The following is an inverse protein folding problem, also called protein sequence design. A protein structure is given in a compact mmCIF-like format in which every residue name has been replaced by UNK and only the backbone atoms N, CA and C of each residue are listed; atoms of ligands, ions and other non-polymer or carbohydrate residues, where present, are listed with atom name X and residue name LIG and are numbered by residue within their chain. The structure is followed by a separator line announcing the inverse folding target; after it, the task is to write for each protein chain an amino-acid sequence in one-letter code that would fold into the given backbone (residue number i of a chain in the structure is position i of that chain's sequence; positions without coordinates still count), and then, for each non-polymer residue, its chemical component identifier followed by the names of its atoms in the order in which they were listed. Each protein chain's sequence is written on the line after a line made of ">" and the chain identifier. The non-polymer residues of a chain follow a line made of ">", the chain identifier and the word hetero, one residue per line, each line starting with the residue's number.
data_IF_201917698268
#
_entry.id   IF_201917698268
#
_cell.length_a   1.000
_cell.length_b   1.000
_cell.length_c   1.000
_cell.angle_alpha   90.00
_cell.angle_beta   90.00
_cell.angle_gamma   90.00
#
_symmetry.space_group_name_H-M   'P 1'
#
loop_
_entity.id
_entity.type
_entity.pdbx_description
1 polymer ?
#
# COMPACT_ATOMS: atom_id res chain seq x y z
N UNK A 1 33.42 11.24 -13.34
CA UNK A 1 33.14 9.89 -12.75
C UNK A 1 31.82 9.48 -13.03
N UNK A 2 32.30 8.26 -14.23
CA UNK A 2 30.60 7.95 -14.60
C UNK A 2 30.68 6.49 -13.50
N UNK A 3 29.33 6.66 -12.75
CA UNK A 3 29.31 5.70 -12.17
C UNK A 3 28.52 4.34 -12.84
N UNK A 4 28.72 3.19 -13.26
CA UNK A 4 28.59 2.09 -13.92
C UNK A 4 27.32 1.27 -13.15
N UNK A 5 26.00 1.66 -13.48
CA UNK A 5 24.73 1.02 -12.64
C UNK A 5 24.93 -0.16 -13.42
N UNK A 6 25.65 -0.91 -13.62
CA UNK A 6 25.43 -2.13 -14.48
C UNK A 6 25.26 -3.31 -13.20
N UNK A 7 24.67 -3.57 -12.36
CA UNK A 7 24.35 -4.64 -11.05
C UNK A 7 22.96 -4.72 -10.50
N UNK A 8 22.13 -4.90 -11.55
CA UNK A 8 20.34 -5.50 -11.14
C UNK A 8 20.75 -6.76 -11.91
N UNK A 9 21.70 -7.82 -12.87
CA UNK A 9 21.80 -8.69 -13.47
C UNK A 9 22.73 -9.82 -12.48
N UNK A 10 22.83 -10.21 -11.53
CA UNK A 10 24.10 -10.63 -11.14
C UNK A 10 23.89 -12.35 -11.59
N UNK A 11 24.56 -12.30 -12.73
CA UNK A 11 25.46 -13.30 -13.36
C UNK A 11 26.48 -13.80 -12.02
N UNK A 12 26.31 -14.98 -11.54
CA UNK A 12 27.66 -15.43 -10.76
C UNK A 12 27.97 -15.97 -11.66
N UNK A 13 29.34 -16.11 -12.38
CA UNK A 13 30.21 -16.55 -12.55
C UNK A 13 31.03 -17.32 -11.78
N UNK A 14 31.14 -18.40 -11.78
CA UNK A 14 31.93 -19.61 -10.93
C UNK A 14 33.33 -19.38 -11.89
N UNK A 15 34.76 -19.62 -10.84
CA UNK A 15 35.88 -19.79 -11.74
C UNK A 15 36.74 -20.65 -12.19
N UNK A 16 35.63 -22.01 -12.49
CA UNK A 16 35.72 -23.35 -13.35
C UNK A 16 35.05 -23.54 -14.72
N UNK A 17 34.14 -22.54 -15.07
CA UNK A 17 33.77 -22.56 -16.76
C UNK A 17 33.63 -23.37 -17.37
N UNK A 18 32.77 -24.74 -15.95
CA UNK A 18 31.87 -25.59 -16.52
C UNK A 18 30.58 -25.29 -16.27
N UNK A 19 29.61 -25.54 -17.21
CA UNK A 19 28.15 -25.35 -17.38
C UNK A 19 27.53 -26.73 -16.75
N UNK A 20 26.66 -26.75 -16.00
CA UNK A 20 25.97 -27.19 -14.75
C UNK A 20 24.78 -27.32 -15.41
N UNK A 21 23.74 -27.49 -15.98
CA UNK A 21 22.46 -27.32 -15.76
C UNK A 21 21.70 -28.43 -15.23
N UNK A 22 21.89 -27.45 -13.74
CA UNK A 22 20.51 -28.22 -13.07
C UNK A 22 19.08 -27.93 -13.53
N UNK A 23 18.47 -29.23 -14.04
CA UNK A 23 16.94 -28.85 -14.30
C UNK A 23 16.42 -28.90 -12.51
N UNK A 24 15.83 -28.06 -11.93
CA UNK A 24 15.17 -27.85 -11.26
C UNK A 24 13.75 -28.35 -11.95
N UNK A 25 13.32 -29.20 -11.50
CA UNK A 25 11.86 -29.54 -12.44
C UNK A 25 10.66 -28.99 -10.83
N UNK A 26 10.61 -27.82 -11.59
CA UNK A 26 9.39 -27.08 -10.19
C UNK A 26 8.09 -27.95 -10.60
N UNK A 27 7.36 -29.14 -9.87
CA UNK A 27 6.44 -29.58 -9.97
C UNK A 27 5.31 -28.69 -9.93
N UNK A 28 4.35 -28.53 -11.86
CA UNK A 28 3.56 -28.27 -11.44
C UNK A 28 2.66 -28.55 -11.19
N UNK A 29 2.09 -27.39 -10.05
CA UNK A 29 0.71 -28.22 -9.32
C UNK A 29 -0.49 -27.93 -10.20
N UNK A 30 -1.69 -28.69 -10.33
CA UNK A 30 -2.61 -27.90 -11.02
C UNK A 30 -2.76 -27.02 -11.95
N UNK A 31 -2.96 -26.66 -13.28
CA UNK A 31 -3.10 -24.97 -13.80
C UNK A 31 -4.33 -25.20 -13.36
N UNK A 32 -4.36 -23.43 -12.20
CA UNK A 32 -5.40 -22.97 -12.39
C UNK A 32 -5.76 -22.26 -13.62
N UNK A 33 -7.38 -23.13 -13.54
CA UNK A 33 -8.16 -22.45 -14.55
C UNK A 33 -8.43 -21.00 -14.59
N UNK A 34 -7.89 -19.96 -15.97
CA UNK A 34 -8.11 -18.63 -15.39
C UNK A 34 -9.18 -18.01 -14.73
N UNK A 35 -8.92 -17.96 -13.61
CA UNK A 35 -9.63 -17.80 -12.82
C UNK A 35 -10.31 -15.87 -13.24
N UNK A 36 -11.63 -15.12 -13.51
CA UNK A 36 -11.85 -14.61 -14.34
C UNK A 36 -11.71 -13.43 -12.81
N UNK A 37 -10.62 -12.63 -12.85
CA UNK A 37 -9.68 -11.50 -12.01
C UNK A 37 -11.23 -10.28 -12.19
N UNK A 38 -11.50 -10.59 -10.05
CA UNK A 38 -13.23 -10.30 -9.98
C UNK A 38 -12.89 -8.91 -9.46
N UNK A 39 -14.02 -7.73 -10.00
CA UNK A 39 -14.14 -6.91 -10.43
C UNK A 39 -15.38 -6.41 -10.07
N UNK A 40 -15.61 -4.93 -9.32
CA UNK A 40 -16.85 -5.06 -8.66
C UNK A 40 -17.35 -3.37 -9.63
N UNK A 41 -18.61 -3.16 -10.24
CA UNK A 41 -18.71 -1.80 -10.83
C UNK A 41 -19.06 -0.65 -9.62
N UNK A 42 -18.23 0.04 -9.46
CA UNK A 42 -18.37 1.21 -8.40
C UNK A 42 -18.84 2.81 -9.50
N UNK A 43 -20.01 3.07 -9.02
CA UNK A 43 -20.41 3.98 -10.20
C UNK A 43 -20.31 3.57 -11.47
N UNK A 44 -19.68 4.27 -12.56
CA UNK A 44 -18.96 4.29 -13.62
C UNK A 44 -17.36 3.41 -14.05
N UNK A 45 -17.25 2.92 -13.17
CA UNK A 45 -15.90 2.03 -13.20
C UNK A 45 -15.89 0.63 -12.60
N UNK A 46 -15.05 0.13 -13.61
CA UNK A 46 -14.66 -1.54 -12.98
C UNK A 46 -13.78 -1.30 -11.57
N UNK A 47 -13.87 -1.63 -10.24
CA UNK A 47 -12.82 -1.76 -9.41
C UNK A 47 -12.07 -3.05 -9.21
N UNK A 48 -11.07 -3.33 -9.48
CA UNK A 48 -10.48 -5.03 -9.48
C UNK A 48 -9.73 -5.04 -8.02
N UNK A 49 -10.21 -6.23 -7.38
CA UNK A 49 -9.79 -7.17 -5.97
C UNK A 49 -9.46 -8.07 -6.07
N UNK A 50 -8.80 -8.30 -4.99
CA UNK A 50 -8.19 -9.93 -4.77
C UNK A 50 -8.57 -10.38 -3.45
N UNK A 51 -8.72 -11.62 -2.98
CA UNK A 51 -9.11 -12.12 -1.57
C UNK A 51 -8.33 -13.19 -1.48
N UNK A 52 -7.77 -13.11 -0.16
CA UNK A 52 -7.08 -14.18 0.51
C UNK A 52 -7.22 -14.74 1.58
N UNK A 53 -7.17 -15.94 2.17
CA UNK A 53 -7.29 -16.45 3.76
C UNK A 53 -8.36 -16.53 4.21
N UNK A 54 -8.74 -16.84 5.15
CA UNK A 54 -10.07 -17.26 6.32
C UNK A 54 -10.18 -16.38 7.66
N UNK A 55 -11.03 -16.11 8.19
CA UNK A 55 -11.53 -15.81 9.17
C UNK A 55 -12.17 -14.39 9.28
N UNK A 56 -11.73 -13.31 10.05
CA UNK A 56 -12.17 -12.11 10.36
C UNK A 56 -12.35 -11.10 9.21
N UNK A 57 -12.94 -10.44 8.12
CA UNK A 57 -12.48 -9.58 7.17
C UNK A 57 -11.40 -8.50 7.97
N UNK A 58 -10.65 -8.23 6.51
CA UNK A 58 -9.63 -7.29 6.56
C UNK A 58 -9.45 -6.69 4.97
N UNK A 59 -9.94 -5.71 4.76
CA UNK A 59 -9.63 -4.33 3.83
C UNK A 59 -8.19 -3.71 3.39
N UNK A 60 -7.72 -4.24 2.66
CA UNK A 60 -6.24 -3.18 2.39
C UNK A 60 -6.24 -2.53 1.37
N UNK A 61 -6.28 -1.30 1.18
CA UNK A 61 -5.94 -0.05 0.69
C UNK A 61 -4.56 0.57 0.34
N UNK A 62 -3.85 0.28 -0.50
CA UNK A 62 -2.46 0.92 -1.28
C UNK A 62 -2.25 2.24 -1.17
N UNK A 63 -1.35 2.76 -1.47
CA UNK A 63 -0.77 4.23 -1.95
C UNK A 63 -0.70 3.87 -2.93
N UNK A 64 -0.40 5.46 -3.04
CA UNK A 64 -0.43 6.24 -4.17
C UNK A 64 0.76 5.67 -5.63
N UNK A 65 -0.21 5.40 -6.93
CA UNK A 65 0.57 4.42 -7.54
C UNK A 65 0.50 2.93 -7.62
N UNK A 66 0.12 2.56 -6.36
CA UNK A 66 0.57 0.90 -5.94
C UNK A 66 -0.89 0.31 -6.29
N UNK A 67 -0.41 -1.06 -6.07
CA UNK A 67 -1.41 -2.25 -6.58
C UNK A 67 -2.01 -3.17 -5.33
N UNK A 68 -2.38 -3.79 -5.38
CA UNK A 68 -2.60 -5.41 -4.38
C UNK A 68 -1.35 -6.25 -4.12
N UNK A 69 -0.76 -6.45 -5.09
CA UNK A 69 1.04 -6.82 -4.50
C UNK A 69 2.43 -6.55 -4.21
N UNK A 70 1.84 -4.99 -3.96
CA UNK A 70 2.44 -3.71 -2.82
C UNK A 70 2.47 -4.68 -1.66
N UNK A 71 1.29 -5.59 -0.76
CA UNK A 71 1.04 -6.57 0.30
C UNK A 71 1.68 -7.95 0.24
N UNK A 72 2.39 -8.14 -1.08
CA UNK A 72 2.86 -9.74 -1.36
C UNK A 72 3.63 -10.05 0.03
N UNK A 73 5.01 -9.13 0.52
CA UNK A 73 5.44 -9.39 1.72
C UNK A 73 4.89 -9.65 3.21
N UNK A 74 3.59 -9.29 3.26
CA UNK A 74 3.24 -9.02 4.34
C UNK A 74 1.69 -10.01 4.43
N UNK A 75 1.38 -10.27 2.86
CA UNK A 75 -0.14 -10.94 2.54
C UNK A 75 0.03 -12.15 3.36
N UNK A 76 0.94 -13.42 3.43
CA UNK A 76 1.27 -14.61 3.69
C UNK A 76 0.65 -14.53 5.10
N UNK A 77 1.35 -13.79 5.86
CA UNK A 77 0.93 -13.83 7.46
C UNK A 77 -0.08 -13.17 7.70
N UNK A 78 -0.49 -12.42 7.34
CA UNK A 78 -2.02 -11.67 7.13
C UNK A 78 -3.11 -12.72 7.11
N UNK A 79 -3.18 -13.26 5.92
CA UNK A 79 -4.08 -14.51 5.46
C UNK A 79 -4.22 -15.68 6.34
N UNK A 80 -3.10 -16.30 6.89
CA UNK A 80 -3.54 -16.97 8.03
C UNK A 80 -4.81 -16.64 8.87
N UNK A 81 -4.70 -15.61 9.72
CA UNK A 81 -5.85 -14.94 10.46
C UNK A 81 -6.98 -14.31 10.11
N UNK A 82 -6.90 -13.79 8.74
CA UNK A 82 -7.83 -12.89 8.29
C UNK A 82 -8.23 -13.11 7.00
N UNK A 83 -9.45 -12.66 6.17
CA UNK A 83 -10.09 -13.12 5.40
C UNK A 83 -9.42 -11.82 4.75
N UNK A 84 -8.46 -11.45 4.02
CA UNK A 84 -7.78 -10.00 2.90
C UNK A 84 -8.95 -10.13 2.12
N UNK A 85 -9.31 -8.40 1.79
CA UNK A 85 -9.97 -8.15 0.57
C UNK A 85 -8.72 -6.71 0.46
N UNK A 86 -8.02 -7.34 -0.78
CA UNK A 86 -7.22 -6.04 -1.40
C UNK A 86 -7.82 -5.34 -2.74
N UNK A 87 -8.09 -4.64 -2.72
CA UNK A 87 -7.92 -3.35 -3.61
C UNK A 87 -6.77 -2.60 -4.42
N UNK A 88 -7.42 -2.91 -5.60
CA UNK A 88 -6.68 -1.83 -6.42
C UNK A 88 -7.44 -0.72 -6.77
N UNK A 89 -6.89 0.58 -6.04
CA UNK A 89 -7.52 1.87 -6.27
C UNK A 89 -7.58 2.18 -7.86
N UNK A 90 -9.08 2.87 -7.86
CA UNK A 90 -9.15 3.47 -8.83
C UNK A 90 -7.51 4.02 -9.80
N UNK A 91 -7.55 4.13 -10.90
CA UNK A 91 -6.43 4.52 -11.91
C UNK A 91 -4.94 3.68 -11.40
N UNK A 92 -5.20 2.71 -10.77
CA UNK A 92 -4.48 1.58 -10.12
C UNK A 92 -4.08 0.06 -10.88
N UNK A 93 -3.32 -0.36 -10.84
CA UNK A 93 -3.06 -1.74 -11.24
C UNK A 93 -4.34 -2.74 -12.35
N UNK A 94 -5.16 -3.42 -11.78
CA UNK A 94 -6.42 -3.75 -12.70
C UNK A 94 -7.42 -3.08 -12.71
N UNK A 95 -7.80 -1.88 -12.14
CA UNK A 95 -8.67 -1.37 -11.96
C UNK A 95 -9.16 0.10 -12.86
N UNK A 96 -10.13 0.35 -12.96
CA UNK A 96 -10.46 1.30 -14.48
C UNK A 96 -9.53 2.13 -14.44
N UNK A 97 -9.75 3.30 -15.38
CA UNK A 97 -9.30 4.67 -15.35
C UNK A 97 -10.48 5.99 -15.11
N UNK A 98 -10.17 6.53 -14.05
CA UNK A 98 -11.36 7.36 -13.97
C UNK A 98 -11.58 8.67 -14.96
N UNK A 99 -12.28 8.92 -15.83
CA UNK A 99 -12.42 9.44 -16.65
C UNK A 99 -12.77 11.15 -16.14
N UNK A 100 -12.66 11.47 -15.50
CA UNK A 100 -12.27 13.11 -14.71
C UNK A 100 -11.55 13.07 -13.57
N UNK A 101 -11.47 13.80 -12.70
CA UNK A 101 -11.30 14.36 -11.44
C UNK A 101 -11.94 13.33 -10.22
N UNK A 102 -11.74 13.70 -9.15
CA UNK A 102 -12.31 12.39 -7.96
C UNK A 102 -11.35 13.07 -6.51
N UNK A 103 -12.18 12.53 -5.41
CA UNK A 103 -11.31 12.76 -4.29
C UNK A 103 -11.47 11.47 -3.64
N UNK A 104 -10.35 11.46 -2.65
CA UNK A 104 -10.06 10.47 -1.54
C UNK A 104 -11.56 9.67 -1.18
N UNK A 105 -12.65 10.46 -1.19
CA UNK A 105 -13.97 10.49 -0.36
C UNK A 105 -14.70 9.37 -1.51
N UNK A 106 -14.27 9.55 -2.81
CA UNK A 106 -14.74 8.80 -4.02
C UNK A 106 -14.30 7.61 -4.12
N UNK A 107 -12.81 6.97 -3.85
CA UNK A 107 -12.03 6.13 -3.44
C UNK A 107 -12.46 5.38 -2.41
N UNK A 108 -12.88 5.92 -1.17
CA UNK A 108 -13.62 5.14 0.01
C UNK A 108 -15.17 4.36 -0.77
N UNK A 109 -15.70 5.52 -1.52
CA UNK A 109 -17.11 4.75 -1.59
C UNK A 109 -16.82 3.39 -2.80
N UNK A 110 -15.77 3.44 -3.37
CA UNK A 110 -15.38 2.15 -4.28
C UNK A 110 -14.73 1.27 -3.14
N UNK A 111 -13.50 1.12 -2.87
CA UNK A 111 -13.70 0.63 -1.37
C UNK A 111 -14.78 -0.14 -0.88
N UNK A 112 -15.65 0.82 -0.47
CA UNK A 112 -17.03 0.05 0.18
C UNK A 112 -17.74 -0.28 -0.77
N UNK A 113 -18.07 -0.41 -1.94
CA UNK A 113 -18.12 -1.32 -2.92
C UNK A 113 -18.37 -2.45 -2.92
N UNK A 114 -16.78 -2.71 -2.96
CA UNK A 114 -16.23 -3.79 -2.66
C UNK A 114 -16.41 -4.80 -1.50
N UNK A 115 -16.66 -3.93 -0.55
CA UNK A 115 -16.95 -4.67 0.57
C UNK A 115 -18.80 -5.26 0.78
N UNK A 116 -19.71 -4.71 0.06
CA UNK A 116 -20.93 -4.83 -0.45
C UNK A 116 -20.76 -6.35 -0.92
N UNK A 117 -20.13 -5.75 -2.49
CA UNK A 117 -19.90 -7.40 -3.12
C UNK A 117 -19.28 -8.34 -2.85
N UNK A 118 -18.68 -8.59 -1.91
CA UNK A 118 -18.02 -9.78 -1.30
C UNK A 118 -18.93 -10.42 -0.19
N UNK A 119 -19.96 -9.63 0.67
CA UNK A 119 -20.60 -9.72 1.31
C UNK A 119 -20.59 -9.31 2.40
N UNK A 120 -19.34 -8.28 2.70
CA UNK A 120 -19.21 -8.25 4.19
C UNK A 120 -19.53 -6.86 5.03
N UNK A 121 -20.16 -6.96 6.08
CA UNK A 121 -20.70 -5.83 6.96
C UNK A 121 -19.74 -5.32 7.63
N UNK A 122 -19.15 -6.11 8.56
CA UNK A 122 -18.30 -5.31 9.14
C UNK A 122 -16.63 -5.80 9.20
N UNK A 123 -15.69 -5.02 8.91
CA UNK A 123 -14.21 -5.30 8.64
C UNK A 123 -13.20 -4.64 9.47
N UNK A 124 -12.25 -5.25 9.37
CA UNK A 124 -10.71 -4.03 9.49
C UNK A 124 -10.18 -3.18 8.77
N UNK A 125 -9.67 -1.93 8.45
CA UNK A 125 -9.24 -1.14 7.33
C UNK A 125 -7.83 -1.26 7.60
N UNK A 126 -6.89 -1.75 6.83
CA UNK A 126 -5.56 -1.64 6.66
C UNK A 126 -4.55 -0.94 5.44
N UNK A 127 -4.79 0.36 5.71
CA UNK A 127 -4.54 1.31 4.69
C UNK A 127 -2.87 2.12 4.95
N UNK A 128 -1.93 2.00 3.65
CA UNK A 128 -1.04 2.60 3.84
C UNK A 128 -0.64 3.37 2.45
N UNK A 129 0.20 4.64 3.69
CA UNK A 129 0.27 5.53 2.62
C UNK A 129 -1.01 6.83 2.22
N UNK A 130 -1.44 7.19 0.84
CA UNK A 130 -2.59 7.51 -0.22
C UNK A 130 -3.85 6.69 0.76
N UNK A 131 -3.64 5.43 0.91
CA UNK A 131 -4.36 4.27 0.97
C UNK A 131 -4.81 4.31 2.77
N UNK A 132 -4.25 4.72 3.64
CA UNK A 132 -3.98 5.55 5.16
C UNK A 132 -5.20 6.58 4.91
N UNK A 133 -5.15 7.22 4.25
CA UNK A 133 -5.87 8.19 3.91
C UNK A 133 -7.24 8.35 3.37
N UNK A 134 -7.23 7.36 2.51
CA UNK A 134 -8.54 6.66 1.65
C UNK A 134 -9.06 6.11 3.26
N UNK A 135 -8.84 4.93 3.92
CA UNK A 135 -8.89 4.62 5.50
C UNK A 135 -9.79 4.94 6.27
N UNK A 136 -9.41 6.39 6.32
CA UNK A 136 -10.06 7.32 7.19
C UNK A 136 -11.55 7.81 6.98
N UNK A 137 -11.31 7.60 5.41
CA UNK A 137 -12.80 8.19 5.05
C UNK A 137 -13.86 6.92 4.64
N UNK A 138 -13.14 5.82 4.89
CA UNK A 138 -13.88 4.89 4.67
C UNK A 138 -14.57 4.69 6.16
N UNK A 139 -13.92 4.72 7.12
CA UNK A 139 -13.86 5.25 8.67
C UNK A 139 -15.13 6.20 8.61
N UNK A 140 -14.97 7.49 8.47
CA UNK A 140 -15.98 8.25 8.78
C UNK A 140 -17.37 8.35 7.55
N UNK A 141 -17.28 7.51 6.49
CA UNK A 141 -18.17 7.22 6.10
C UNK A 141 -19.22 5.60 7.00
N UNK A 142 -18.86 5.13 6.91
CA UNK A 142 -19.17 3.90 6.99
C UNK A 142 -18.91 3.50 8.77
N UNK A 143 -18.94 4.44 9.95
CA UNK A 143 -18.27 4.51 11.38
C UNK A 143 -19.05 2.70 11.88
N UNK A 144 -19.71 2.05 11.79
CA UNK A 144 -20.84 1.51 12.45
C UNK A 144 -20.44 0.18 11.48
N UNK A 145 -19.39 0.17 10.43
CA UNK A 145 -19.01 -1.29 9.55
C UNK A 145 -17.18 -1.27 9.81
N UNK A 146 -16.42 -0.31 10.35
CA UNK A 146 -14.94 -0.38 10.38
C UNK A 146 -14.95 -0.36 12.07
N UNK A 147 -14.47 -1.85 12.62
CA UNK A 147 -14.27 -2.63 13.69
C UNK A 147 -12.92 -1.66 13.78
N UNK A 148 -11.37 -1.74 13.23
CA UNK A 148 -10.60 -1.16 13.44
C UNK A 148 -9.58 -0.60 12.72
N UNK A 149 -8.94 0.47 12.76
CA UNK A 149 -8.20 0.89 11.75
C UNK A 149 -6.78 0.69 11.82
N UNK A 150 -5.43 0.76 11.17
CA UNK A 150 -4.19 0.35 11.24
C UNK A 150 -4.30 1.02 9.91
N UNK A 151 -3.43 2.53 10.12
CA UNK A 151 -3.01 3.73 9.45
C UNK A 151 -1.14 3.80 8.93
N UNK A 152 -0.78 2.73 8.08
CA UNK A 152 0.29 2.98 7.74
C UNK A 152 1.26 4.05 7.18
N UNK A 153 1.98 4.61 7.79
CA UNK A 153 2.63 5.90 7.39
C UNK A 153 1.99 6.68 6.50
N UNK A 154 0.71 7.55 7.03
CA UNK A 154 0.14 7.84 6.47
C UNK A 154 -0.78 9.50 7.36
N UNK A 155 -0.94 10.65 7.01
CA UNK A 155 -1.23 12.03 7.25
C UNK A 155 -2.71 11.66 7.29
N UNK A 156 -3.29 13.14 8.33
CA UNK A 156 -4.63 13.71 8.34
C UNK A 156 -4.89 15.13 7.10
N UNK A 157 -3.66 15.65 7.27
CA UNK A 157 -4.07 16.68 6.22
C UNK A 157 -2.85 17.21 5.86
N UNK A 158 -2.93 17.14 4.26
CA UNK A 158 -1.83 17.74 3.42
C UNK A 158 -1.33 19.15 4.02
N UNK A 159 -0.08 19.40 4.06
CA UNK A 159 0.08 20.56 4.34
C UNK A 159 1.41 20.54 3.40
N UNK A 160 1.88 22.18 3.58
CA UNK A 160 2.51 22.52 2.43
C UNK A 160 3.85 21.60 1.98
N UNK A 161 5.23 21.27 2.98
CA UNK A 161 5.59 20.57 2.84
C UNK A 161 5.23 19.25 1.93
N UNK A 162 4.34 18.07 2.66
CA UNK A 162 3.63 17.12 1.72
C UNK A 162 3.53 17.61 0.67
N UNK A 163 2.43 18.90 0.11
CA UNK A 163 2.00 18.99 -0.93
C UNK A 163 3.08 19.33 -2.02
N UNK A 164 4.14 20.24 -1.19
CA UNK A 164 5.53 20.70 -2.52
C UNK A 164 6.27 19.66 -2.96
N UNK A 165 6.11 18.19 -2.02
CA UNK A 165 6.66 16.89 -2.35
C UNK A 165 5.70 16.36 -3.69
N UNK A 166 4.38 16.06 -3.83
CA UNK A 166 3.67 15.98 -3.75
C UNK A 166 3.33 16.40 -5.63
N UNK A 167 3.61 17.30 -5.61
CA UNK A 167 3.37 18.49 -6.71
C UNK A 167 5.16 18.11 -7.33
N UNK A 168 5.60 17.88 -7.16
CA UNK A 168 7.28 17.78 -7.80
C UNK A 168 7.07 16.24 -8.24
N UNK A 169 6.55 15.09 -7.46
CA UNK A 169 5.98 14.20 -8.32
C UNK A 169 5.25 13.96 -9.47
N UNK A 170 4.14 15.16 -9.41
CA UNK A 170 2.89 15.43 -10.48
C UNK A 170 3.98 15.50 -11.68
N UNK A 171 4.84 16.51 -11.97
CA UNK A 171 5.58 17.42 -12.49
C UNK A 171 6.91 16.15 -13.31
N UNK A 172 7.21 15.67 -12.34
CA UNK A 172 8.17 14.19 -12.57
C UNK A 172 7.45 13.50 -13.79
N UNK A 173 5.85 13.38 -12.83
CA UNK A 173 5.48 11.85 -14.49
C UNK A 173 4.82 12.64 -15.45
N UNK A 174 5.03 13.74 -15.85
CA UNK A 174 5.20 14.29 -17.10
C UNK A 174 6.31 14.02 -17.83
N UNK A 175 7.82 14.18 -17.26
CA UNK A 175 9.58 14.30 -17.61
C UNK A 175 9.58 12.72 -17.89
N UNK A 176 9.38 11.76 -17.06
CA UNK A 176 10.03 10.68 -16.38
C UNK A 176 9.50 9.21 -16.98
N UNK A 177 10.09 8.67 -17.61
CA UNK A 177 9.48 7.43 -17.71
C UNK A 177 8.93 6.39 -16.58
N UNK A 178 8.14 5.99 -16.87
CA UNK A 178 7.52 5.03 -14.84
C UNK A 178 8.58 4.21 -14.11
N UNK A 179 9.32 3.76 -15.03
CA UNK A 179 10.86 3.20 -13.98
C UNK A 179 11.54 4.24 -13.73
N UNK A 180 11.74 5.15 -14.71
CA UNK A 180 12.39 6.73 -13.79
C UNK A 180 11.80 7.40 -12.67
N UNK A 181 10.55 7.70 -12.82
CA UNK A 181 9.74 7.99 -11.78
C UNK A 181 9.82 7.25 -10.29
N UNK A 182 9.46 5.91 -10.61
CA UNK A 182 9.91 5.01 -9.43
C UNK A 182 11.08 5.22 -9.16
N UNK A 183 12.28 5.80 -9.76
CA UNK A 183 13.89 5.40 -8.76
C UNK A 183 13.85 6.51 -8.56
N UNK A 184 13.45 7.60 -8.78
CA UNK A 184 13.10 9.45 -8.10
C UNK A 184 12.24 9.35 -7.00
N UNK A 185 10.91 8.56 -7.25
CA UNK A 185 10.61 8.43 -6.13
C UNK A 185 10.98 7.53 -4.25
N UNK A 186 11.81 6.17 -4.63
CA UNK A 186 12.09 5.28 -4.26
C UNK A 186 12.97 5.59 -3.03
N UNK A 187 13.70 6.87 -2.85
CA UNK A 187 14.48 7.20 -1.80
C UNK A 187 13.58 7.83 -0.19
N UNK A 188 12.71 8.21 -0.79
CA UNK A 188 11.40 8.90 -0.17
C UNK A 188 10.66 8.03 0.67
N UNK A 189 10.59 6.44 0.09
CA UNK A 189 10.01 5.42 0.15
C UNK A 189 10.78 4.78 1.43
N UNK A 190 11.74 4.51 1.29
CA UNK A 190 13.20 3.25 1.80
C UNK A 190 13.80 3.98 2.81
N UNK A 191 14.84 4.15 3.50
CA UNK A 191 16.05 3.94 4.19
C UNK A 191 17.43 3.80 3.70
N UNK A 192 18.25 4.59 3.61
CA UNK A 192 19.70 3.95 3.11
C UNK A 192 20.65 2.46 3.48
N UNK A 193 19.66 2.13 4.69
CA UNK A 193 20.41 0.61 4.98
C UNK A 193 19.35 -0.60 4.07
N UNK A 194 18.53 0.12 3.36
CA UNK A 194 17.54 -0.62 2.15
C UNK A 194 18.06 -0.87 1.27
N UNK A 195 18.73 0.24 0.81
CA UNK A 195 19.87 0.14 -0.63
C UNK A 195 20.79 -0.64 -0.40
N UNK A 196 21.67 -0.69 1.14
CA UNK A 196 23.21 -1.39 1.23
C UNK A 196 22.70 -2.99 1.45
N UNK A 197 21.94 -3.47 1.73
CA UNK A 197 21.79 -4.84 1.74
C UNK A 197 19.98 -5.07 2.33
N UNK A 198 18.97 -5.37 1.27
CA UNK A 198 17.98 -5.44 1.18
C UNK A 198 17.55 -7.34 1.42
N UNK A 199 17.24 -7.66 2.45
CA UNK A 199 16.70 -8.94 2.22
C UNK A 199 16.23 -9.50 0.80
N UNK A 200 16.61 -10.98 1.08
CA UNK A 200 16.41 -11.78 -0.52
C UNK A 200 15.05 -11.80 -0.65
N UNK A 201 13.94 -11.89 0.05
CA UNK A 201 12.95 -11.75 -0.19
C UNK A 201 12.07 -10.51 -1.29
N UNK A 202 12.55 -9.29 0.11
CA UNK A 202 12.57 -8.22 -0.56
C UNK A 202 13.07 -7.40 -1.93
N UNK A 203 14.19 -8.28 -2.43
CA UNK A 203 14.90 -8.09 -4.09
C UNK A 203 14.17 -8.83 -4.67
N UNK A 204 13.22 -10.19 -4.25
CA UNK A 204 12.70 -10.73 -5.49
C UNK A 204 11.39 -10.10 -5.09
N UNK A 205 10.54 -9.64 -4.57
CA UNK A 205 9.54 -8.61 -4.37
C UNK A 205 9.65 -7.36 -5.35
N UNK A 206 11.16 -6.91 -5.28
CA UNK A 206 11.08 -5.55 -6.50
C UNK A 206 11.57 -5.84 -7.62
N UNK A 207 12.10 -6.81 -7.72
CA UNK A 207 12.28 -7.60 -8.78
C UNK A 207 10.82 -7.99 -9.93
N UNK A 208 10.28 -8.11 -9.27
CA UNK A 208 9.02 -8.80 -10.06
C UNK A 208 8.14 -7.66 -9.87
N UNK A 209 7.88 -6.51 -8.45
CA UNK A 209 7.04 -5.07 -9.04
C UNK A 209 7.99 -4.61 -10.31
N UNK A 210 8.98 -4.63 -10.67
CA UNK A 210 9.41 -3.55 -11.73
C UNK A 210 9.45 -4.28 -12.77
N UNK A 211 8.72 -5.87 -13.05
CA UNK A 211 8.67 -6.30 -14.77
C UNK A 211 6.75 -5.98 -14.99
N UNK A 212 6.62 -5.79 -13.54
CA UNK A 212 4.47 -5.60 -13.93
C UNK A 212 4.35 -4.28 -14.35
N UNK A 213 5.49 -3.33 -13.96
CA UNK A 213 5.23 -2.06 -14.55
C UNK A 213 4.45 -0.99 -13.07
N UNK A 214 4.53 -0.32 -13.13
CA UNK A 214 4.38 0.99 -12.03
C UNK A 214 3.33 1.59 -11.75
N UNK A 215 2.85 2.43 -13.65
CA UNK A 215 2.01 3.30 -13.59
C UNK A 215 0.87 2.74 -14.88
N UNK A 216 -0.20 2.96 -13.92
CA UNK A 216 -1.19 3.16 -15.38
C UNK A 216 -1.24 3.63 -16.51
N UNK A 217 -1.28 4.82 -16.23
CA UNK A 217 -1.01 6.08 -17.01
C UNK A 217 -0.46 7.39 -16.19
N UNK A 218 0.11 8.18 -16.77
CA UNK A 218 0.05 9.60 -16.24
C UNK A 218 -0.45 10.48 -15.69
N UNK A 219 -2.07 10.63 -16.15
CA UNK A 219 -3.14 11.02 -16.17
C UNK A 219 -3.58 10.40 -14.85
N UNK A 220 -3.45 8.72 -14.73
CA UNK A 220 -4.13 8.48 -13.77
C UNK A 220 -3.46 8.70 -12.44
N UNK A 221 -1.93 8.55 -12.66
CA UNK A 221 -1.01 9.00 -11.75
C UNK A 221 -1.27 10.53 -10.79
N UNK A 222 -1.35 11.55 -11.97
CA UNK A 222 -1.87 12.83 -11.34
C UNK A 222 -3.24 12.90 -11.10
N UNK A 223 -4.70 12.37 -11.75
CA UNK A 223 -6.03 12.07 -10.81
C UNK A 223 -5.33 11.76 -9.02
N UNK A 224 -4.52 11.13 -8.61
CA UNK A 224 -4.59 10.23 -7.20
C UNK A 224 -3.20 11.08 -6.90
N UNK A 225 -2.67 11.90 -7.13
CA UNK A 225 -1.77 12.96 -6.70
C UNK A 225 -2.75 14.31 -6.01
N UNK A 226 -3.42 14.45 -6.92
CA UNK A 226 -4.65 15.78 -6.83
C UNK A 226 -5.74 15.74 -6.17
N UNK A 227 -5.80 14.18 -5.72
CA UNK A 227 -6.57 13.55 -4.43
C UNK A 227 -5.79 14.01 -3.29
N UNK A 228 -4.76 13.16 -3.22
CA UNK A 228 -3.53 13.81 -1.84
C UNK A 228 -3.50 15.33 -1.70
N UNK A 229 -3.39 15.88 -2.68
CA UNK A 229 -2.83 17.49 -2.73
C UNK A 229 -4.39 17.96 -1.71
N UNK A 230 -5.61 17.48 -1.68
CA UNK A 230 -7.18 18.23 -1.72
C UNK A 230 -7.31 17.29 0.02
N UNK A 231 -6.34 16.16 0.39
CA UNK A 231 -6.64 15.39 1.65
C UNK A 231 -6.62 16.11 2.97
N UNK A 232 -7.89 16.50 3.58
CA UNK A 232 -7.69 17.09 4.86
C UNK A 232 -8.99 15.87 5.55
N UNK A 233 -8.89 15.49 6.83
CA UNK A 233 -9.48 14.41 7.58
C UNK A 233 -9.42 15.38 9.01
N UNK A 234 -8.31 15.98 9.53
CA UNK A 234 -7.69 16.34 10.77
C UNK A 234 -8.49 16.64 11.78
N UNK A 235 -9.51 17.16 10.82
CA UNK A 235 -10.41 18.12 11.99
C UNK A 235 -11.88 17.03 12.13
N UNK A 236 -12.42 16.17 11.20
CA UNK A 236 -13.01 14.84 11.00
C UNK A 236 -12.69 13.91 11.73
N UNK A 237 -11.60 13.12 12.18
CA UNK A 237 -11.27 11.93 12.75
C UNK A 237 -11.48 11.86 14.48
N UNK A 238 -11.52 13.19 15.07
CA UNK A 238 -12.03 13.45 16.87
C UNK A 238 -13.57 12.96 16.38
N UNK A 239 -14.17 12.76 15.16
CA UNK A 239 -15.43 12.18 15.38
C UNK A 239 -15.61 10.08 15.27
N UNK A 240 -14.53 9.66 15.12
CA UNK A 240 -14.59 8.06 15.19
C UNK A 240 -13.71 8.13 16.21
N UNK A 241 -15.05 7.26 16.92
CA UNK A 241 -14.73 6.17 18.16
C UNK A 241 -14.10 4.93 17.17
N UNK A 242 -13.50 4.55 16.42
CA UNK A 242 -13.26 3.52 15.59
C UNK A 242 -11.69 2.92 16.40
N UNK A 243 -11.16 2.49 17.29
CA UNK A 243 -9.74 2.24 17.26
C UNK A 243 -9.14 1.79 16.01
N UNK A 244 -7.94 2.72 16.76
CA UNK A 244 -6.90 3.23 15.63
C UNK A 244 -5.61 3.17 15.87
N UNK A 245 -5.06 2.09 15.46
CA UNK A 245 -3.10 1.96 15.29
C UNK A 245 -2.76 3.00 14.43
N UNK A 246 -1.83 3.62 14.73
CA UNK A 246 -1.12 4.68 13.63
C UNK A 246 0.15 4.55 13.56
N UNK A 247 0.87 3.54 12.74
CA UNK A 247 2.28 3.10 12.42
C UNK A 247 2.83 3.61 11.92
N UNK A 248 4.26 3.95 11.66
CA UNK A 248 5.21 4.93 11.25
C UNK A 248 6.30 4.58 11.05
N UNK A 249 7.75 4.42 9.77
CA UNK A 249 9.17 4.45 10.39
C UNK A 249 9.45 5.44 10.90
N UNK A 250 10.45 5.15 12.02
CA UNK A 250 11.34 5.88 12.56
C UNK A 250 12.08 7.38 11.73
N UNK A 251 12.48 6.82 10.90
CA UNK A 251 12.95 7.66 9.47
C UNK A 251 12.18 8.02 8.27
N UNK A 252 10.88 7.83 8.23
CA UNK A 252 10.25 8.10 7.45
C UNK A 252 10.04 9.40 7.15
N UNK A 253 10.76 10.50 5.72
CA UNK A 253 11.35 11.60 5.30
C UNK A 253 10.11 12.26 4.33
N UNK A 254 9.35 11.06 4.00
CA UNK A 254 7.94 11.44 3.31
C UNK A 254 6.91 11.63 3.96
N UNK A 255 6.28 10.53 5.00
CA UNK A 255 5.10 11.30 6.10
C UNK A 255 6.01 10.93 7.18
N UNK A 256 7.02 12.39 7.84
CA UNK A 256 7.77 12.06 8.95
C UNK A 256 6.64 12.08 10.29
N UNK A 257 7.53 11.15 11.17
CA UNK A 257 6.08 10.85 12.52
C UNK A 257 5.30 11.87 13.11
N UNK A 258 5.60 13.44 12.85
CA UNK A 258 5.10 14.17 13.17
C UNK A 258 3.19 13.85 12.68
N UNK A 259 3.52 13.66 11.42
CA UNK A 259 1.89 13.26 11.26
C UNK A 259 1.26 12.43 11.80
N UNK A 260 1.95 11.57 11.32
CA UNK A 260 1.19 9.87 12.53
C UNK A 260 0.91 10.22 14.38
N UNK A 261 1.95 11.32 14.65
CA UNK A 261 1.71 11.83 15.97
C UNK A 261 0.15 12.68 16.16
N UNK A 262 0.05 13.48 15.42
CA UNK A 262 -0.70 14.40 15.19
C UNK A 262 -1.88 13.54 14.90
N UNK A 263 -2.24 12.35 13.81
CA UNK A 263 -3.49 11.97 13.39
C UNK A 263 -3.42 11.30 14.66
N UNK A 264 -2.96 10.38 15.23
CA UNK A 264 -3.41 9.92 16.61
C UNK A 264 -3.73 10.59 17.91
N UNK A 265 -3.20 11.68 17.58
CA UNK A 265 -3.80 12.75 18.90
C UNK A 265 -4.80 13.08 18.62
N UNK A 266 -5.48 13.19 16.96
CA UNK A 266 -6.92 13.34 16.91
C UNK A 266 -7.78 12.47 17.17
N UNK A 267 -7.14 11.32 16.75
CA UNK A 267 -7.90 10.14 17.09
C UNK A 267 -8.54 9.59 18.52
N UNK A 268 -9.47 9.96 19.23
CA UNK A 268 -9.92 9.51 20.37
C UNK A 268 -9.93 8.29 21.36
N UNK A 269 -9.67 7.08 20.53
CA UNK A 269 -8.98 6.03 20.32
C UNK A 269 -7.55 5.38 19.43
N UNK A 270 -6.76 6.48 18.87
CA UNK A 270 -5.43 6.44 18.15
C UNK A 270 -4.73 6.38 19.22
N UNK A 271 -3.76 5.01 18.71
CA UNK A 271 -2.19 5.00 19.28
C UNK A 271 -1.40 4.77 18.26
N UNK A 272 -0.06 5.46 18.95
CA UNK A 272 0.90 5.64 17.75
C UNK A 272 1.85 4.79 17.82
N UNK A 273 2.50 4.19 16.73
CA UNK A 273 3.68 3.35 16.87
C UNK A 273 4.58 3.31 16.28
N UNK A 274 6.12 3.94 16.20
CA UNK A 274 7.62 3.75 16.15
C UNK A 274 8.05 3.17 15.06
N UNK A 275 8.19 2.32 14.03
CA UNK A 275 9.14 1.36 13.65
C UNK A 275 10.58 1.59 13.43
N UNK A 276 11.29 1.18 14.38
CA UNK A 276 13.18 1.71 14.44
C UNK A 276 13.29 1.70 13.49
N UNK A 277 14.40 2.29 12.79
CA UNK A 277 15.73 2.16 11.64
C UNK A 277 14.60 1.88 10.00
N UNK A 278 13.39 2.53 10.21
CA UNK A 278 12.50 2.29 8.68
C UNK A 278 12.21 3.77 8.39
N UNK A 279 12.14 3.41 6.87
CA UNK A 279 10.98 4.65 6.44
C UNK A 279 10.04 4.57 5.88
N UNK A 280 9.53 5.59 4.58
CA UNK A 280 7.93 5.14 4.68
C UNK A 280 6.98 3.86 4.84
N UNK A 281 8.01 3.29 3.77
CA UNK A 281 7.52 1.65 3.23
C UNK A 281 8.23 0.58 4.70
N UNK A 282 7.89 1.47 5.70
CA UNK A 282 8.65 0.38 6.50
C UNK A 282 7.67 -1.10 6.77
N UNK A 283 6.68 -1.27 6.19
CA UNK A 283 5.73 -2.78 6.61
C UNK A 283 6.95 -3.99 5.34
N UNK A 284 7.20 -3.07 4.24
CA UNK A 284 8.25 -3.91 3.40
C UNK A 284 9.65 -3.46 3.90
N UNK A 285 10.52 -2.61 5.00
CA UNK A 285 11.63 -2.74 4.91
C UNK A 285 11.98 -4.05 5.97
N UNK A 286 11.14 -4.02 6.75
CA UNK A 286 10.60 -5.21 8.24
C UNK A 286 9.11 -5.59 7.91
N UNK A 287 8.72 -6.49 7.33
CA UNK A 287 7.51 -7.01 7.12
C UNK A 287 7.19 -7.74 8.52
N UNK A 288 7.92 -8.99 8.82
CA UNK A 288 7.58 -9.09 10.04
C UNK A 288 7.33 -8.59 11.48
N UNK A 289 8.37 -7.85 11.38
CA UNK A 289 7.69 -6.96 13.29
C UNK A 289 6.83 -6.43 12.41
N UNK A 290 6.15 -5.88 11.38
CA UNK A 290 5.30 -4.69 11.38
C UNK A 290 3.59 -5.15 11.38
N UNK A 291 4.05 -6.65 10.31
CA UNK A 291 2.27 -7.51 10.48
C UNK A 291 2.30 -8.22 11.89
N UNK A 292 3.19 -8.42 12.61
CA UNK A 292 3.02 -8.90 14.32
C UNK A 292 2.56 -7.73 14.70
N UNK A 293 2.97 -6.67 14.87
CA UNK A 293 1.86 -5.72 15.31
C UNK A 293 0.62 -5.05 14.89
N UNK A 294 0.61 -5.18 13.49
CA UNK A 294 -1.32 -4.97 12.85
C UNK A 294 -1.91 -6.31 13.65
N UNK A 295 -0.91 -7.81 13.60
CA UNK A 295 -2.19 -8.97 13.58
C UNK A 295 -2.88 -9.33 15.28
N UNK A 296 -1.99 -8.14 16.39
CA UNK A 296 -1.82 -8.29 17.64
C UNK A 296 -2.62 -6.67 18.09
N UNK A 297 -2.88 -5.84 17.41
CA UNK A 297 -3.59 -5.24 17.53
C UNK A 297 -5.00 -5.79 17.18
N UNK A 298 -5.16 -6.04 15.64
CA UNK A 298 -6.67 -6.50 15.23
C UNK A 298 -7.28 -7.72 16.10
N UNK A 299 -6.44 -8.74 17.04
CA UNK A 299 -6.82 -9.29 17.69
C UNK A 299 -7.48 -8.52 19.34
N UNK A 300 -6.71 -7.65 19.38
CA UNK A 300 -7.41 -7.08 20.20
C UNK A 300 -8.56 -6.42 20.23
N UNK A 301 -9.43 -6.09 18.83
CA UNK A 301 -10.27 -5.87 19.06
C UNK A 301 -11.29 -6.67 17.66
N UNK A 302 -11.51 -7.62 18.27
CA UNK A 302 -11.99 -8.74 16.87
C UNK A 302 -13.12 -8.08 16.60
N UNK A 303 -14.08 -8.44 15.74
CA UNK A 303 -15.51 -8.21 15.25
C UNK A 303 -16.40 -9.28 15.92
N UNK A 304 -17.40 -8.37 16.89
CA UNK A 304 -18.44 -8.88 17.60
C UNK A 304 -19.52 -9.38 16.60
#
# INVERSE_FOLDING_TARGET
>A
MRVNFSCMAGVVRDVRGTRKAARLTCGRGPANSARAMPRVRAGALEVFYDTDGTGEPALLLMGLGGEHHAWDLVRPELARRHRLVLVDNRDAGASDEAPGPYSLDDMAVDALAVMDAVGVERFHVIGASMGGAIAQRVALQAPTRVASLVLLSTWGRTDAFLATILASWRLMAERLSPEALLRAQTPWAFTYRFFQNPAPEVRAWQAALAERGVLKSVPAYQRQVDACLAHDTLDLVPLLRTPSLVLVGEDDILTPPRYARALAAALPAGEVMLVPATGHACFLETPKPCTERILRFLAKHPLA
#
